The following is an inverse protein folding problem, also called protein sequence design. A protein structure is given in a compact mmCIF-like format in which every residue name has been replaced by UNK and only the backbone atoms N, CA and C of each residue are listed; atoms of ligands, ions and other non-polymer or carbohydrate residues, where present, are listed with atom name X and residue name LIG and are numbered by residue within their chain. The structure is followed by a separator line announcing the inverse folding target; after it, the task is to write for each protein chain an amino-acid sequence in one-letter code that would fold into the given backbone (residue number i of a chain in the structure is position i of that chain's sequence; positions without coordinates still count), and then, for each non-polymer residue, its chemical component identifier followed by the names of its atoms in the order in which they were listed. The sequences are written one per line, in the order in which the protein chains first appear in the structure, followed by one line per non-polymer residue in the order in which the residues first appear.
data_IF_358221964249
#
_entry.id   IF_358221964249
#
_cell.length_a   1.000
_cell.length_b   1.000
_cell.length_c   1.000
_cell.angle_alpha   90.00
_cell.angle_beta   90.00
_cell.angle_gamma   90.00
#
_symmetry.space_group_name_H-M   'P 1'
#
loop_
_entity.id
_entity.type
_entity.pdbx_description
1 polymer ?
#
# COMPACT_ATOMS: atom_id res chain seq x y z
N UNK A 1 -16.71 -1.99 -10.91
CA UNK A 1 -15.93 -0.98 -10.98
C UNK A 1 -14.51 -1.45 -9.26
N UNK A 2 -13.53 -1.51 -9.02
CA UNK A 2 -12.51 -1.56 -8.48
C UNK A 2 -11.71 -0.37 -7.97
N UNK A 3 -11.61 -0.21 -6.59
CA UNK A 3 -11.48 1.08 -5.97
C UNK A 3 -10.15 0.66 -5.29
N UNK A 4 -9.38 1.18 -5.76
CA UNK A 4 -7.77 1.00 -5.52
C UNK A 4 -7.36 2.19 -4.27
N UNK A 5 -6.68 2.45 -2.77
CA UNK A 5 -6.87 3.54 -1.89
C UNK A 5 -5.43 3.02 -1.22
N UNK A 6 -4.45 4.13 -1.82
CA UNK A 6 -3.24 4.80 -1.24
C UNK A 6 -3.19 5.61 -0.72
N UNK A 7 -2.35 5.79 0.49
CA UNK A 7 -2.02 7.38 0.69
C UNK A 7 -0.82 8.36 0.06
N UNK A 8 -0.51 7.70 -0.77
CA UNK A 8 0.28 8.43 -2.34
C UNK A 8 0.26 7.51 -3.64
N UNK A 9 -0.17 8.84 -4.51
CA UNK A 9 -0.21 8.32 -6.06
C UNK A 9 0.49 7.82 -6.55
N UNK A 10 1.93 8.12 -6.29
CA UNK A 10 3.30 7.14 -7.05
C UNK A 10 3.37 5.79 -6.35
N UNK A 11 2.43 5.20 -4.95
CA UNK A 11 2.22 3.96 -5.04
C UNK A 11 1.18 3.13 -6.52
N UNK A 12 0.28 4.10 -6.48
CA UNK A 12 -0.84 3.81 -7.32
C UNK A 12 -0.30 3.26 -8.70
N UNK A 13 0.57 4.80 -9.43
CA UNK A 13 0.86 4.89 -10.79
C UNK A 13 2.01 4.51 -10.85
N UNK A 14 2.94 3.91 -10.27
CA UNK A 14 4.46 3.50 -10.45
C UNK A 14 4.47 2.10 -9.89
N UNK A 15 3.86 1.22 -8.88
CA UNK A 15 3.78 0.14 -8.18
C UNK A 15 2.52 -0.52 -8.91
N UNK A 16 1.58 0.28 -9.24
CA UNK A 16 0.42 -1.01 -9.64
C UNK A 16 -0.47 -0.54 -10.72
N UNK A 17 0.06 1.00 -11.45
CA UNK A 17 0.06 1.03 -12.93
C UNK A 17 -0.04 -0.28 -13.90
N UNK A 18 0.85 -0.51 -14.36
CA UNK A 18 1.07 -2.06 -14.95
C UNK A 18 0.41 -2.75 -14.73
N UNK A 19 -0.04 -3.09 -13.34
CA UNK A 19 -1.36 -4.00 -13.50
C UNK A 19 -2.76 -3.57 -13.78
N UNK A 20 -2.94 -2.47 -13.43
CA UNK A 20 -4.26 -1.87 -14.17
C UNK A 20 -4.48 -1.93 -15.71
N UNK A 21 -2.96 -1.36 -16.26
CA UNK A 21 -2.84 -1.62 -17.44
C UNK A 21 -2.85 -3.18 -18.71
N UNK A 22 -2.97 -4.07 -17.67
CA UNK A 22 -3.16 -5.19 -18.03
C UNK A 22 -3.99 -6.15 -17.89
N UNK A 23 -5.13 -5.38 -16.92
CA UNK A 23 -6.13 -6.11 -16.46
C UNK A 23 -7.66 -5.34 -17.32
N UNK A 24 -8.12 -5.95 -18.58
CA UNK A 24 -9.18 -5.09 -19.30
C UNK A 24 -10.12 -5.63 -18.75
N UNK A 25 -10.83 -6.73 -18.17
CA UNK A 25 -11.86 -6.99 -17.64
C UNK A 25 -12.94 -5.99 -16.48
N UNK A 26 -11.96 -5.29 -16.28
CA UNK A 26 -12.69 -4.08 -15.00
C UNK A 26 -11.86 -2.91 -14.98
N UNK A 27 -12.73 -2.10 -14.52
CA UNK A 27 -12.58 -0.62 -14.53
C UNK A 27 -11.77 -0.03 -13.15
N UNK A 28 -11.18 0.72 -13.23
CA UNK A 28 -10.15 1.06 -11.43
C UNK A 28 -10.32 2.06 -11.18
N UNK A 29 -10.62 2.71 -10.20
CA UNK A 29 -10.34 4.58 -9.32
C UNK A 29 -9.53 4.38 -8.61
N UNK A 30 -8.85 5.29 -8.61
CA UNK A 30 -7.51 5.68 -7.46
C UNK A 30 -8.41 6.99 -6.57
N UNK A 31 -8.02 6.62 -5.24
CA UNK A 31 -8.55 6.98 -4.12
C UNK A 31 -7.01 7.43 -3.05
N UNK A 32 -6.54 9.06 -3.44
CA UNK A 32 -5.21 8.69 -3.40
C UNK A 32 -4.71 10.21 -3.34
N UNK A 33 -4.19 11.10 -2.68
CA UNK A 33 -3.55 12.35 -2.72
C UNK A 33 -3.48 12.58 -4.26
N UNK A 34 -3.76 13.62 -4.86
CA UNK A 34 -3.62 14.14 -6.88
C UNK A 34 -2.25 14.70 -6.62
N UNK A 35 -1.39 14.25 -6.42
CA UNK A 35 0.15 15.06 -6.93
C UNK A 35 0.45 14.83 -8.47
N UNK A 36 -0.15 14.05 -9.22
CA UNK A 36 0.18 13.72 -10.65
C UNK A 36 -0.81 13.39 -11.50
N UNK A 37 -2.08 14.45 -11.76
CA UNK A 37 -3.40 14.37 -12.11
C UNK A 37 -3.07 13.48 -13.57
N UNK A 38 -1.98 13.86 -14.39
CA UNK A 38 -2.19 13.20 -15.57
C UNK A 38 -1.32 12.06 -15.38
N UNK A 39 -0.88 11.50 -14.55
CA UNK A 39 0.04 10.01 -14.21
C UNK A 39 -1.54 9.04 -13.77
N UNK A 40 -1.86 9.97 -13.13
CA UNK A 40 -3.01 9.02 -12.67
C UNK A 40 -3.77 8.75 -13.86
N UNK A 41 -4.98 9.45 -14.52
CA UNK A 41 -5.71 9.46 -15.55
C UNK A 41 -5.29 8.83 -16.73
N UNK A 42 -3.63 8.19 -16.75
CA UNK A 42 -3.20 7.59 -18.04
C UNK A 42 -3.91 5.67 -17.26
N UNK A 43 -4.05 5.55 -16.08
CA UNK A 43 -4.40 4.30 -15.74
C UNK A 43 -5.34 4.07 -14.87
N UNK A 44 -6.18 4.91 -14.56
CA UNK A 44 -7.57 5.30 -13.63
C UNK A 44 -8.27 5.62 -14.74
N UNK A 45 -9.65 5.29 -14.67
CA UNK A 45 -11.04 5.97 -15.42
C UNK A 45 -11.39 7.26 -14.73
N UNK A 46 -11.51 6.75 -13.39
CA UNK A 46 -11.80 8.39 -12.23
C UNK A 46 -10.56 8.00 -11.31
N UNK A 47 -10.42 9.48 -10.43
CA UNK A 47 -9.46 9.77 -9.70
C UNK A 47 -10.30 10.52 -8.54
N UNK A 48 -10.43 10.29 -7.34
CA UNK A 48 -11.08 10.68 -6.34
C UNK A 48 -9.72 11.28 -5.41
N UNK A 49 -9.38 12.57 -4.98
CA UNK A 49 -8.56 13.06 -4.38
C UNK A 49 -9.13 12.94 -2.69
N UNK A 50 -7.86 12.28 -2.26
CA UNK A 50 -7.82 12.23 -0.72
C UNK A 50 -6.57 12.69 -0.10
N UNK A 51 -7.10 14.16 0.39
CA UNK A 51 -6.35 14.80 0.94
C UNK A 51 -5.21 14.59 2.55
N UNK A 52 -4.57 13.21 2.06
CA UNK A 52 -4.02 12.97 3.60
C UNK A 52 -2.06 13.42 3.22
N UNK A 53 -2.10 14.08 4.74
CA UNK A 53 -0.34 14.61 4.28
C UNK A 53 0.63 12.96 4.56
N UNK A 54 1.37 12.64 3.32
CA UNK A 54 2.84 12.10 3.86
C UNK A 54 2.92 12.10 5.30
N UNK A 55 3.52 12.98 5.62
CA UNK A 55 4.52 13.14 6.82
C UNK A 55 3.30 13.20 7.89
N UNK A 56 2.54 13.83 8.14
CA UNK A 56 1.25 13.87 9.39
C UNK A 56 -0.26 13.05 9.17
N UNK A 57 0.10 11.64 9.20
CA UNK A 57 -0.51 10.78 9.02
C UNK A 57 -2.14 10.43 10.09
N UNK A 58 -2.26 11.65 10.89
CA UNK A 58 -3.30 11.08 12.28
C UNK A 58 -4.06 12.89 12.31
N UNK A 59 -3.84 13.32 11.06
CA UNK A 59 -4.99 14.63 11.22
C UNK A 59 -6.76 13.82 10.94
N UNK A 60 -7.60 14.21 11.98
CA UNK A 60 -8.80 13.35 11.71
C UNK A 60 -9.52 14.12 10.59
N UNK A 61 -9.13 15.00 9.56
CA UNK A 61 -9.64 15.45 8.65
C UNK A 61 -9.84 13.88 6.97
N UNK A 62 -8.40 13.86 7.55
CA UNK A 62 -8.28 12.47 6.70
C UNK A 62 -8.61 11.21 6.39
N UNK A 63 -9.56 11.09 7.80
CA UNK A 63 -10.54 9.98 8.31
C UNK A 63 -11.90 10.28 8.06
N UNK A 64 -12.51 11.80 8.18
CA UNK A 64 -13.49 12.15 8.11
C UNK A 64 -13.57 12.00 6.30
N UNK A 65 -13.00 12.89 5.64
CA UNK A 65 -12.72 12.60 4.30
C UNK A 65 -13.49 11.14 3.54
N UNK A 66 -12.29 10.14 4.28
CA UNK A 66 -12.07 9.08 3.78
C UNK A 66 -13.61 8.09 3.93
N UNK A 67 -14.54 8.59 5.20
CA UNK A 67 -15.90 7.98 5.58
C UNK A 67 -16.43 8.73 4.45
N UNK A 68 -16.72 9.63 4.12
CA UNK A 68 -17.29 10.90 2.74
C UNK A 68 -17.29 9.80 1.55
N UNK A 69 -15.91 9.83 1.51
CA UNK A 69 -15.35 9.03 0.48
C UNK A 69 -16.09 7.50 -0.17
N UNK A 70 -16.01 6.71 1.15
CA UNK A 70 -16.54 5.15 1.33
C UNK A 70 -17.98 5.29 0.68
N UNK A 71 -18.66 6.55 1.68
CA UNK A 71 -20.37 6.49 1.59
C UNK A 71 -21.15 7.17 0.02
N UNK A 72 -19.91 7.40 -0.73
CA UNK A 72 -20.60 7.54 -2.23
C UNK A 72 -20.29 6.11 -3.46
N UNK A 73 -19.35 5.12 -2.59
CA UNK A 73 -19.43 3.86 -3.14
C UNK A 73 -20.72 3.02 -3.24
N UNK A 74 -19.66 2.29 -4.39
CA UNK A 74 -21.23 1.06 -4.56
C UNK A 74 -20.99 -0.41 -3.81
N UNK A 75 -22.36 -0.36 -2.97
CA UNK A 75 -22.10 -1.74 -2.50
C UNK A 75 -21.87 -2.89 -2.94
N UNK A 76 -21.23 -3.79 -2.50
CA UNK A 76 -20.26 -4.90 -3.20
C UNK A 76 -19.44 -4.47 -4.18
N UNK A 77 -19.21 -3.44 -3.80
CA UNK A 77 -17.71 -2.63 -4.57
C UNK A 77 -16.17 -3.81 -4.23
N UNK A 78 -15.51 -3.14 -4.79
CA UNK A 78 -14.08 -3.89 -4.03
C UNK A 78 -12.91 -2.95 -4.07
N UNK A 79 -12.57 -2.58 -2.57
CA UNK A 79 -11.63 -1.99 -2.53
C UNK A 79 -10.43 -2.58 -2.06
N UNK A 80 -9.62 -1.83 -2.76
CA UNK A 80 -7.75 -2.64 -2.60
C UNK A 80 -7.16 -1.88 -1.77
N UNK A 81 -6.85 -1.95 -0.62
CA UNK A 81 -5.62 -0.68 -0.19
C UNK A 81 -4.40 -1.22 0.34
N UNK A 82 -3.43 -0.57 -0.16
CA UNK A 82 -2.22 -0.23 0.05
C UNK A 82 -1.58 0.50 0.80
N UNK A 83 -0.82 -0.17 1.51
CA UNK A 83 0.36 -0.34 2.82
C UNK A 83 -0.54 0.07 3.85
N UNK A 84 0.25 -0.37 5.24
CA UNK A 84 -0.50 -0.27 6.54
C UNK A 84 -0.98 0.94 6.88
N UNK A 85 0.01 2.38 6.81
CA UNK A 85 -0.79 3.07 7.10
C UNK A 85 -2.02 3.42 6.49
N UNK A 86 -2.69 3.41 5.10
CA UNK A 86 -3.65 3.36 4.54
C UNK A 86 -5.03 2.35 5.24
N UNK A 87 -4.42 1.44 5.27
CA UNK A 87 -5.15 -0.05 6.16
C UNK A 87 -5.88 0.13 7.43
N UNK A 88 -4.48 0.44 8.07
CA UNK A 88 -5.15 1.39 9.43
C UNK A 88 -6.25 2.90 9.49
N UNK A 89 -5.66 3.38 8.66
CA UNK A 89 -6.90 4.58 8.23
C UNK A 89 -8.18 3.97 7.44
N UNK A 90 -8.06 3.27 6.90
CA UNK A 90 -9.52 2.58 6.48
C UNK A 90 -10.14 1.91 7.31
N UNK A 91 -9.48 0.80 8.02
CA UNK A 91 -10.45 0.17 9.58
C UNK A 91 -11.09 1.16 10.18
N UNK A 92 -10.68 2.47 10.52
CA UNK A 92 -11.23 3.70 11.34
C UNK A 92 -12.62 4.26 10.35
N UNK A 93 -12.19 4.50 9.09
CA UNK A 93 -12.95 5.06 8.54
C UNK A 93 -14.34 3.91 8.33
N UNK A 94 -14.12 3.18 8.05
CA UNK A 94 -15.11 1.75 7.78
C UNK A 94 -16.30 1.64 9.23
N UNK A 95 -15.26 1.76 9.90
CA UNK A 95 -16.26 1.28 11.03
C UNK A 95 -17.81 2.66 11.13
N UNK A 96 -17.26 4.03 10.30
CA UNK A 96 -18.66 4.60 10.66
C UNK A 96 -19.21 4.36 8.89
N UNK A 97 -19.06 3.19 8.13
CA UNK A 97 -19.86 2.87 7.00
C UNK A 97 -20.71 2.04 6.81
N UNK A 98 -21.45 1.68 6.80
CA UNK A 98 -22.75 0.43 6.94
C UNK A 98 -22.53 0.21 4.98
N UNK A 99 -21.84 0.24 4.37
CA UNK A 99 -21.66 -0.29 3.45
C UNK A 99 -21.20 -1.77 3.14
N UNK A 100 -21.57 -2.52 2.82
CA UNK A 100 -20.98 -4.03 1.86
C UNK A 100 -19.68 -3.78 1.40
N UNK A 101 -18.78 -3.82 1.78
CA UNK A 101 -17.37 -3.87 0.62
C UNK A 101 -16.64 -4.82 0.85
N UNK A 102 -16.07 -5.23 -0.04
CA UNK A 102 -14.57 -6.11 -0.72
C UNK A 102 -13.39 -5.75 -0.30
N UNK A 103 -13.32 -5.82 0.65
CA UNK A 103 -11.89 -5.22 0.87
C UNK A 103 -10.58 -6.00 1.42
N UNK A 104 -9.67 -5.54 0.13
CA UNK A 104 -7.89 -6.19 0.60
C UNK A 104 -7.17 -5.33 0.82
N UNK A 105 -6.25 -6.05 1.75
CA UNK A 105 -4.94 -5.07 1.96
C UNK A 105 -3.72 -5.32 1.44
N UNK A 106 -3.15 -4.77 0.90
CA UNK A 106 -1.56 -5.34 0.10
C UNK A 106 -0.87 -4.78 1.40
N UNK A 107 0.03 -5.36 2.18
CA UNK A 107 1.03 -5.17 3.39
C UNK A 107 2.49 -5.02 2.53
N UNK A 108 2.81 -3.77 1.81
CA UNK A 108 4.20 -3.96 0.97
C UNK A 108 5.27 -3.60 1.96
N UNK A 109 5.34 -3.61 3.12
CA UNK A 109 6.18 -3.84 4.17
C UNK A 109 5.44 -3.48 5.41
N UNK A 110 6.32 -3.63 6.05
CA UNK A 110 5.90 -3.68 7.97
C UNK A 110 6.06 -2.01 8.38
N UNK A 111 7.20 -1.61 7.78
CA UNK A 111 7.45 -0.13 7.80
C UNK A 111 8.02 0.31 8.98
N UNK A 112 7.08 1.87 9.16
CA UNK A 112 7.99 2.68 10.76
C UNK A 112 7.25 1.54 11.89
N UNK A 113 5.64 1.11 11.46
CA UNK A 113 5.65 0.74 13.16
C UNK A 113 6.03 -0.30 13.39
N UNK A 114 6.47 -1.54 12.18
CA UNK A 114 7.07 -2.02 13.32
C UNK A 114 8.96 -1.71 13.36
N UNK A 115 9.56 -0.70 13.32
CA UNK A 115 10.50 -0.29 13.31
C UNK A 115 11.32 -0.74 15.18
N UNK A 116 12.87 -0.51 15.04
CA UNK A 116 12.95 -0.35 16.51
C UNK A 116 12.96 1.06 17.13
N UNK A 117 12.35 1.86 16.68
CA UNK A 117 12.39 3.21 17.36
C UNK A 117 11.59 3.21 18.61
N UNK A 118 11.59 4.05 19.59
CA UNK A 118 10.81 3.48 20.77
C UNK A 118 9.29 4.44 20.10
N UNK A 119 8.79 5.84 19.19
CA UNK A 119 7.82 5.86 19.14
C UNK A 119 7.06 5.25 18.38
N UNK A 120 7.81 3.92 17.63
CA UNK A 120 7.14 2.77 16.85
C UNK A 120 6.48 2.04 17.63
N UNK A 121 7.25 1.25 18.80
CA UNK A 121 7.01 0.38 19.54
C UNK A 121 5.76 0.72 20.34
N UNK A 122 5.63 2.07 20.67
CA UNK A 122 4.75 2.98 21.88
C UNK A 122 3.07 2.80 20.74
N UNK A 123 3.93 3.07 19.49
CA UNK A 123 2.18 3.10 18.58
C UNK A 123 1.64 1.74 17.95
N UNK A 124 2.76 1.07 17.69
CA UNK A 124 2.39 -0.44 17.82
C UNK A 124 1.90 -1.19 18.70
N UNK A 125 1.76 -0.73 20.38
CA UNK A 125 0.93 -1.63 21.29
C UNK A 125 0.03 -0.51 21.37
N UNK A 126 -0.46 0.88 21.14
CA UNK A 126 -1.62 1.75 21.10
C UNK A 126 -2.65 0.97 20.33
N UNK A 127 -2.07 0.59 18.89
CA UNK A 127 -3.04 0.31 17.76
C UNK A 127 -3.44 -1.19 17.74
N UNK A 128 -2.50 -2.25 18.12
CA UNK A 128 -2.95 -3.36 18.42
C UNK A 128 -4.21 -3.48 18.59
N UNK A 129 -4.91 -3.31 19.63
CA UNK A 129 -5.87 -3.69 19.97
C UNK A 129 -7.26 -3.40 18.72
N UNK A 130 -7.27 -1.96 18.02
CA UNK A 130 -7.82 -1.85 17.28
C UNK A 130 -7.73 -3.15 15.95
N UNK A 131 -6.51 -3.41 15.51
CA UNK A 131 -6.64 -4.04 14.59
C UNK A 131 -6.61 -5.50 14.67
N UNK A 132 -6.74 -6.18 16.39
CA UNK A 132 -6.88 -7.41 16.82
C UNK A 132 -8.48 -7.59 16.63
N UNK A 133 -9.12 -6.10 16.87
CA UNK A 133 -10.72 -6.11 17.25
C UNK A 133 -11.30 -6.52 15.34
N UNK A 134 -10.86 -5.15 15.14
CA UNK A 134 -11.41 -5.19 13.71
C UNK A 134 -10.78 -5.62 12.58
N UNK A 135 -9.31 -6.09 11.92
CA UNK A 135 -9.15 -6.40 11.28
C UNK A 135 -9.79 -7.67 10.25
N UNK A 136 -10.59 -8.74 11.27
CA UNK A 136 -10.92 -9.96 10.78
C UNK A 136 -12.83 -9.35 10.20
N UNK A 137 -12.89 -8.74 10.66
CA UNK A 137 -14.58 -7.67 10.25
C UNK A 137 -14.57 -7.30 9.05
N UNK A 138 -13.19 -6.53 8.78
CA UNK A 138 -12.96 -5.32 7.70
C UNK A 138 -12.43 -5.48 6.41
N UNK A 139 -11.27 -6.49 6.53
CA UNK A 139 -10.11 -7.03 5.07
C UNK A 139 -10.74 -8.75 5.06
N UNK A 140 -11.74 -9.07 3.58
CA UNK A 140 -11.81 -10.42 3.53
C UNK A 140 -10.39 -11.02 3.15
N UNK A 141 -9.20 -10.32 2.41
CA UNK A 141 -7.62 -11.04 2.13
C UNK A 141 -7.01 -9.70 2.50
N UNK A 142 -6.03 -10.29 3.00
CA UNK A 142 -4.32 -9.81 2.87
C UNK A 142 -3.64 -10.16 2.32
N UNK A 143 -3.13 -9.33 1.25
CA UNK A 143 -1.83 -9.98 0.43
C UNK A 143 -0.69 -9.28 1.22
N UNK A 144 0.49 -9.88 1.17
CA UNK A 144 1.82 -9.64 1.49
C UNK A 144 2.82 -10.43 0.23
N UNK A 145 4.14 -9.06 1.01
CA UNK A 145 4.90 -9.96 -0.40
C UNK A 145 6.30 -10.43 -0.13
N UNK A 146 6.55 -10.57 1.76
CA UNK A 146 7.47 -11.80 1.85
C UNK A 146 6.77 -12.75 3.23
N UNK A 147 7.40 -13.75 3.32
CA UNK A 147 6.83 -14.26 4.20
C UNK A 147 7.06 -13.85 5.73
N UNK A 148 8.46 -12.90 6.02
CA UNK A 148 8.87 -12.90 7.48
C UNK A 148 7.47 -11.71 7.77
N UNK A 149 7.01 -10.77 6.79
CA UNK A 149 6.30 -9.58 7.15
C UNK A 149 4.81 -10.18 7.94
N UNK A 150 4.60 -11.32 6.87
CA UNK A 150 3.25 -11.93 6.89
C UNK A 150 3.42 -12.71 8.44
N UNK A 151 4.33 -13.63 8.59
CA UNK A 151 4.79 -14.16 9.63
C UNK A 151 4.24 -13.34 11.49
N UNK A 152 5.15 -12.39 11.49
CA UNK A 152 5.10 -10.61 11.97
C UNK A 152 3.87 -10.16 11.83
N UNK A 153 2.67 -9.84 10.70
CA UNK A 153 2.11 -9.46 10.93
C UNK A 153 0.69 -9.88 11.36
N UNK A 154 0.63 -11.41 11.42
CA UNK A 154 -0.31 -12.45 11.67
C UNK A 154 -0.09 -12.43 13.20
N UNK A 155 0.95 -12.72 13.88
CA UNK A 155 1.24 -12.64 15.48
C UNK A 155 1.00 -11.69 16.07
N UNK A 156 1.08 -10.13 15.44
CA UNK A 156 0.41 -8.84 15.61
C UNK A 156 -1.06 -8.55 15.72
N UNK A 157 -1.29 -9.13 14.02
CA UNK A 157 -2.93 -8.51 14.25
C UNK A 157 -4.39 -9.56 14.91
N UNK A 158 -3.46 -10.68 14.89
CA UNK A 158 -4.45 -11.89 14.97
C UNK A 158 -5.49 -12.47 13.71
N UNK A 159 -4.79 -11.99 12.84
CA UNK A 159 -5.73 -11.96 11.58
C UNK A 159 -6.01 -13.32 10.93
N UNK A 160 -7.19 -13.59 10.81
CA UNK A 160 -7.49 -15.56 10.52
C UNK A 160 -8.09 -15.42 9.09
N UNK A 161 -8.39 -14.61 8.16
CA UNK A 161 -9.18 -14.77 7.06
C UNK A 161 -8.05 -14.99 5.85
N UNK A 162 -8.66 -14.99 4.78
CA UNK A 162 -7.56 -15.36 3.80
C UNK A 162 -6.41 -14.37 3.69
N UNK A 163 -5.03 -14.97 3.29
CA UNK A 163 -4.32 -14.68 3.20
C UNK A 163 -3.43 -14.73 1.68
N UNK A 164 -2.93 -14.38 0.95
CA UNK A 164 -2.26 -14.31 -0.05
C UNK A 164 -0.65 -13.74 0.48
N UNK A 165 0.23 -14.40 -0.68
CA UNK A 165 2.14 -14.31 -0.81
C UNK A 165 2.06 -13.97 -2.22
N UNK A 166 2.39 -12.31 -2.54
CA UNK A 166 2.82 -12.36 -3.86
C UNK A 166 3.73 -11.29 -3.73
N UNK A 167 5.07 -11.70 -4.18
CA UNK A 167 6.13 -11.15 -3.92
C UNK A 167 6.35 -10.22 -4.60
N UNK A 168 5.85 -9.81 -5.34
CA UNK A 168 6.25 -8.37 -6.69
C UNK A 168 4.83 -8.09 -7.03
N UNK A 169 5.02 -6.53 -7.45
CA UNK A 169 3.54 -5.70 -8.23
C UNK A 169 4.53 -6.71 -9.84
N UNK A 170 5.25 -7.23 -10.32
CA UNK A 170 5.72 -7.33 -11.44
C UNK A 170 6.10 -6.42 -12.27
N UNK A 171 6.94 -6.64 -13.26
CA UNK A 171 7.27 -5.49 -14.12
C UNK A 171 7.03 -5.74 -15.84
N UNK A 172 6.78 -5.01 -16.26
CA UNK A 172 6.69 -5.08 -18.63
C UNK A 172 7.37 -5.41 -18.78
N UNK A 173 8.35 -6.35 -18.61
CA UNK A 173 9.84 -7.25 -19.09
C UNK A 173 9.85 -6.38 -20.80
N UNK A 174 8.65 -6.13 -21.48
CA UNK A 174 8.89 -5.84 -22.85
C UNK A 174 9.71 -4.48 -22.77
N UNK A 175 9.54 -3.45 -22.00
CA UNK A 175 10.03 -2.50 -21.70
C UNK A 175 11.52 -2.45 -21.66
N UNK A 176 11.63 -3.55 -21.13
CA UNK A 176 13.44 -3.68 -20.69
C UNK A 176 14.57 -4.66 -21.99
N UNK A 177 15.04 -3.66 -22.90
CA UNK A 177 16.07 -4.61 -23.39
C UNK A 177 16.95 -4.64 -22.79
N UNK A 178 17.64 -6.08 -22.94
CA UNK A 178 19.05 -6.75 -22.44
C UNK A 178 20.07 -6.55 -23.23
N UNK A 179 20.73 -5.58 -22.15
CA UNK A 179 22.28 -5.02 -23.18
C UNK A 179 23.08 -6.67 -23.35
N UNK A 180 23.25 -6.76 -24.99
CA UNK A 180 24.28 -7.85 -25.64
C UNK A 180 25.58 -7.62 -25.13
N UNK A 181 26.32 -6.71 -24.77
CA UNK A 181 27.64 -6.53 -24.86
C UNK A 181 27.89 -5.95 -23.08
N UNK A 182 28.68 -7.01 -22.25
CA UNK A 182 29.77 -6.36 -20.95
C UNK A 182 30.42 -5.25 -21.19
N UNK A 183 31.09 -4.49 -20.70
CA UNK A 183 32.04 -3.55 -20.50
C UNK A 183 33.35 -4.62 -19.67
N UNK A 184 34.19 -4.73 -19.93
CA UNK A 184 35.41 -5.25 -18.93
C UNK A 184 35.81 -4.76 -17.78
N UNK A 185 34.95 -3.56 -17.15
CA UNK A 185 35.33 -2.57 -15.89
C UNK A 185 34.03 -2.94 -15.24
N UNK A 186 34.37 -3.33 -14.06
CA UNK A 186 33.08 -3.38 -13.23
C UNK A 186 32.50 -2.04 -12.75
N UNK A 187 30.95 -2.33 -12.73
CA UNK A 187 30.29 -1.08 -12.17
C UNK A 187 29.37 -1.62 -11.34
N UNK A 188 29.47 -1.62 -10.28
CA UNK A 188 28.59 -1.25 -8.77
C UNK A 188 27.69 0.08 -8.45
N UNK A 189 26.40 -0.73 -8.63
CA UNK A 189 25.06 0.56 -8.55
C UNK A 189 24.46 0.32 -7.20
N UNK A 190 24.60 1.54 -6.59
CA UNK A 190 23.59 1.41 -5.60
C UNK A 190 22.09 2.20 -5.71
N UNK A 191 21.25 1.31 -5.85
CA UNK A 191 19.69 1.68 -6.43
C UNK A 191 18.99 1.79 -5.18
N UNK A 192 19.13 2.50 -4.28
CA UNK A 192 18.54 2.32 -3.09
C UNK A 192 18.04 4.21 -2.48
N UNK A 193 17.11 4.03 -1.56
CA UNK A 193 17.64 5.30 -0.30
C UNK A 193 18.54 5.86 0.20
N UNK A 194 18.90 6.26 0.49
CA UNK A 194 20.41 6.89 1.50
C UNK A 194 20.11 6.67 2.71
N UNK A 195 19.87 5.58 3.39
CA UNK A 195 18.85 4.79 4.42
C UNK A 195 20.69 4.32 4.88
N UNK A 196 21.04 4.49 6.21
CA UNK A 196 21.74 3.47 6.90
C UNK A 196 20.89 1.59 6.56
N UNK A 197 19.53 1.57 7.26
CA UNK A 197 19.39 0.09 6.50
C UNK A 197 19.24 -0.49 5.59
N UNK A 198 19.56 0.58 4.43
CA UNK A 198 19.64 -0.20 2.75
C UNK A 198 21.32 -0.38 2.49
N UNK A 199 22.27 -0.10 3.67
CA UNK A 199 23.51 -0.40 3.51
C UNK A 199 24.14 0.08 2.61
N UNK A 200 24.10 1.38 2.93
CA UNK A 200 24.71 3.04 2.26
C UNK A 200 26.09 2.69 2.58
N UNK A 201 26.24 2.70 4.27
CA UNK A 201 27.62 2.55 4.96
C UNK A 201 28.70 1.36 4.32
N UNK A 202 27.98 0.42 3.69
CA UNK A 202 28.83 -1.02 3.61
C UNK A 202 29.03 -0.77 2.07
N UNK A 203 27.99 0.05 1.56
CA UNK A 203 28.62 0.33 -0.29
C UNK A 203 29.62 1.55 -0.47
N UNK A 204 29.77 2.45 0.67
CA UNK A 204 30.96 3.04 0.68
C UNK A 204 32.09 2.71 1.17
N UNK A 205 31.97 1.85 1.21
CA UNK A 205 33.13 0.77 1.99
C UNK A 205 34.08 0.17 0.32
N UNK A 206 33.24 -0.13 -0.37
CA UNK A 206 33.75 -0.86 -1.84
C UNK A 206 34.73 -0.04 -2.25
#
# INVERSE_FOLDING_TARGET
MINYIAHWDWVLTKSRGSIVESIEDYEFRSICPIENKAMLSRYYKDSIDWEINRKNSFRLNGIFQLIKILRTLEDNSIVHVFTLKSGFIYIISKLFVKKDLKAILSVTGLGFLFSSKALAKMLKTLLRPIFCLYINKIYDVIIFQNIDDKNTFLEYSRYKNETKLIKSSGINTEKYVLKNSFNNNLKVIFASRLLKDKGIYEFTKL
#
